data_IF_272686459650
#
_entry.id   IF_272686459650
#
_cell.length_a   1.000
_cell.length_b   1.000
_cell.length_c   1.000
_cell.angle_alpha   90.00
_cell.angle_beta   90.00
_cell.angle_gamma   90.00
#
_symmetry.space_group_name_H-M   'P 1'
#
loop_
_entity.id
_entity.type
_entity.pdbx_description
1 polymer ?
#
# COMPACT_ATOMS: atom_id res chain seq x y z
N UNK A 1 56.35 9.72 15.82
CA UNK A 1 55.18 9.54 16.64
C UNK A 1 53.79 9.66 15.73
N UNK A 2 53.13 8.46 15.70
CA UNK A 2 52.43 8.17 14.56
C UNK A 2 51.03 9.32 15.00
N UNK A 3 50.83 10.04 14.12
CA UNK A 3 49.49 11.12 14.38
C UNK A 3 48.23 10.43 13.49
N UNK A 4 47.21 9.52 13.82
CA UNK A 4 45.98 8.97 13.43
C UNK A 4 45.11 9.91 12.92
N UNK A 5 45.08 9.76 10.95
CA UNK A 5 43.57 9.99 10.49
C UNK A 5 42.83 9.64 11.50
N UNK A 6 41.70 10.41 11.60
CA UNK A 6 40.56 10.16 11.72
C UNK A 6 39.91 9.82 10.01
N UNK A 7 39.11 8.97 9.95
CA UNK A 7 38.70 8.67 8.54
C UNK A 7 36.97 8.65 8.48
N UNK A 8 36.66 9.43 7.67
CA UNK A 8 35.07 9.82 8.12
C UNK A 8 34.45 9.08 7.41
N UNK A 9 34.44 7.47 7.36
CA UNK A 9 34.00 6.19 6.86
C UNK A 9 33.09 5.37 7.33
N UNK A 10 32.10 6.19 7.55
CA UNK A 10 31.33 5.07 7.78
C UNK A 10 29.49 5.84 7.83
N UNK A 11 28.77 6.64 7.02
CA UNK A 11 27.22 7.43 6.44
C UNK A 11 26.78 6.18 5.59
N UNK A 12 26.13 5.12 6.08
CA UNK A 12 25.59 4.33 5.75
C UNK A 12 24.57 4.92 4.70
N UNK A 13 24.38 5.58 3.81
CA UNK A 13 23.43 5.51 2.57
C UNK A 13 21.89 4.69 3.17
N UNK A 14 21.62 5.29 4.15
CA UNK A 14 19.94 5.08 4.40
C UNK A 14 19.00 4.92 3.42
N UNK A 15 19.20 4.35 1.80
CA UNK A 15 18.37 4.33 0.63
C UNK A 15 16.93 4.45 0.91
N UNK A 16 16.83 5.85 1.05
CA UNK A 16 15.00 6.08 1.34
C UNK A 16 14.25 5.14 0.52
N UNK A 17 13.35 4.23 1.53
CA UNK A 17 12.47 3.28 0.82
C UNK A 17 11.42 4.65 0.04
N UNK A 18 10.88 4.02 -1.10
CA UNK A 18 10.13 4.76 -2.07
C UNK A 18 8.78 3.48 -2.43
N UNK A 19 7.96 3.88 -1.79
CA UNK A 19 6.43 2.87 -1.76
C UNK A 19 5.91 4.01 -2.02
N UNK A 20 4.74 3.38 -3.23
CA UNK A 20 3.70 4.00 -3.74
C UNK A 20 2.46 3.06 -3.78
N UNK A 21 0.89 3.80 -3.49
CA UNK A 21 -0.36 2.54 -3.29
C UNK A 21 -0.92 2.98 -5.16
N UNK A 22 -1.35 1.99 -5.62
CA UNK A 22 -2.15 2.90 -6.41
C UNK A 22 -3.44 1.37 -7.14
N UNK A 23 -4.16 2.75 -7.35
CA UNK A 23 -5.43 1.25 -7.48
C UNK A 23 -6.10 1.61 -8.87
N UNK A 24 -6.23 0.14 -9.37
CA UNK A 24 -6.57 -0.30 -11.13
C UNK A 24 -7.91 0.64 -11.40
N UNK A 25 -8.89 -0.15 -10.59
CA UNK A 25 -10.55 0.72 -10.81
C UNK A 25 -11.05 0.18 -12.08
N UNK A 26 -11.22 1.05 -12.93
CA UNK A 26 -11.50 0.67 -14.24
C UNK A 26 -10.92 1.46 -15.08
N UNK A 27 -9.69 1.46 -14.82
CA UNK A 27 -8.67 2.31 -15.85
C UNK A 27 -8.46 1.50 -17.35
N UNK A 28 -8.18 2.03 -18.51
CA UNK A 28 -7.79 1.80 -19.09
C UNK A 28 -5.79 1.39 -18.84
N UNK A 29 -5.10 0.24 -19.53
CA UNK A 29 -4.04 -0.31 -19.14
C UNK A 29 -3.13 1.18 -19.62
N UNK A 30 -3.62 1.85 -20.87
CA UNK A 30 -2.77 2.67 -21.14
C UNK A 30 -2.89 4.24 -20.40
N UNK A 31 -3.67 4.31 -19.48
CA UNK A 31 -3.48 5.25 -17.89
C UNK A 31 -2.79 4.61 -17.11
N UNK A 32 -3.31 3.77 -17.01
CA UNK A 32 -2.03 2.69 -16.08
C UNK A 32 -1.14 2.91 -15.59
N UNK A 33 -0.24 2.59 -16.76
CA UNK A 33 0.79 2.50 -17.21
C UNK A 33 1.15 3.79 -17.33
N UNK A 34 0.67 4.62 -17.74
CA UNK A 34 1.43 6.51 -17.82
C UNK A 34 1.28 6.70 -16.59
N UNK A 35 0.94 6.57 -15.40
CA UNK A 35 0.89 6.93 -13.90
C UNK A 35 2.04 6.19 -13.26
N UNK A 36 2.47 4.87 -13.83
CA UNK A 36 3.41 4.24 -13.38
C UNK A 36 4.56 5.17 -13.84
N UNK A 37 4.80 5.08 -14.91
CA UNK A 37 6.11 5.58 -15.63
C UNK A 37 5.91 7.16 -15.17
N UNK A 38 5.25 8.10 -14.92
CA UNK A 38 5.37 9.22 -14.48
C UNK A 38 5.52 9.57 -12.70
N UNK A 39 5.48 7.80 -11.82
CA UNK A 39 6.13 7.79 -10.54
C UNK A 39 7.62 7.26 -10.89
N UNK A 40 7.64 7.17 -12.26
CA UNK A 40 9.15 5.98 -11.79
C UNK A 40 8.96 4.73 -11.62
N UNK A 41 7.76 4.20 -11.28
CA UNK A 41 7.72 2.67 -10.70
C UNK A 41 8.12 1.71 -11.80
N UNK A 42 9.06 0.96 -10.87
CA UNK A 42 9.82 0.40 -11.18
C UNK A 42 9.55 -1.52 -10.85
N UNK A 43 8.37 -1.75 -10.28
CA UNK A 43 7.84 -3.11 -9.27
C UNK A 43 6.70 -2.63 -9.52
N UNK A 44 5.77 -3.69 -9.72
CA UNK A 44 4.38 -3.48 -9.36
C UNK A 44 4.04 -4.88 -8.30
N UNK A 45 3.37 -4.33 -7.18
CA UNK A 45 3.48 -5.57 -6.24
C UNK A 45 1.79 -5.42 -5.96
N UNK A 46 1.54 -7.04 -6.58
CA UNK A 46 -0.26 -6.73 -6.60
C UNK A 46 -0.47 -7.22 -5.34
N UNK A 47 -1.03 -6.81 -4.56
CA UNK A 47 -2.18 -7.11 -2.79
C UNK A 47 -3.65 -7.91 -3.03
N UNK A 48 -4.04 -7.68 -4.48
CA UNK A 48 -4.98 -8.69 -4.29
C UNK A 48 -5.10 -10.26 -3.83
N UNK A 49 -6.24 -10.63 -2.96
CA UNK A 49 -6.22 -12.04 -2.98
C UNK A 49 -6.38 -12.70 -3.69
N UNK A 50 -6.73 -12.49 -4.82
CA UNK A 50 -6.30 -12.96 -5.88
C UNK A 50 -6.76 -12.04 -7.52
N UNK A 51 -5.34 -12.76 -8.17
CA UNK A 51 -5.29 -11.28 -9.19
C UNK A 51 -5.99 -11.72 -10.70
N UNK A 52 -6.82 -11.66 -10.27
CA UNK A 52 -7.90 -11.83 -11.08
C UNK A 52 -8.68 -10.56 -11.08
N UNK A 53 -9.25 -10.32 -12.65
CA UNK A 53 -9.78 -8.89 -12.49
C UNK A 53 -11.07 -9.34 -13.82
N UNK A 54 -12.54 -8.51 -13.57
CA UNK A 54 -12.95 -8.58 -14.95
C UNK A 54 -12.53 -7.58 -15.82
N UNK A 55 -11.95 -7.04 -16.07
CA UNK A 55 -10.52 -5.95 -16.84
C UNK A 55 -9.58 -7.16 -17.04
N UNK A 56 -9.88 -7.70 -18.31
CA UNK A 56 -8.89 -8.61 -19.14
C UNK A 56 -7.54 -7.83 -18.96
N UNK A 57 -7.17 -6.82 -19.08
CA UNK A 57 -5.52 -6.54 -19.33
C UNK A 57 -5.37 -5.94 -17.60
N UNK A 58 -6.27 -6.41 -16.77
CA UNK A 58 -5.76 -6.56 -14.70
C UNK A 58 -5.87 -7.87 -14.39
N UNK A 59 -5.75 -9.18 -15.60
CA UNK A 59 -5.79 -9.94 -15.14
C UNK A 59 -4.02 -10.42 -14.51
N UNK A 60 -3.77 -10.86 -13.67
CA UNK A 60 -2.11 -11.12 -13.16
C UNK A 60 -0.97 -10.99 -14.19
N UNK A 61 -1.58 -12.59 -15.44
CA UNK A 61 -1.05 -13.05 -16.23
C UNK A 61 -0.50 -12.29 -17.50
N UNK A 62 -2.00 -11.35 -17.58
CA UNK A 62 -1.74 -10.19 -18.55
C UNK A 62 -1.38 -8.92 -18.46
N UNK A 63 -1.23 -8.70 -17.13
CA UNK A 63 -0.86 -7.20 -16.65
C UNK A 63 0.76 -7.58 -16.20
N UNK A 64 1.09 -8.50 -16.02
CA UNK A 64 2.78 -9.00 -15.73
C UNK A 64 3.31 -8.72 -17.21
N UNK A 65 2.35 -9.78 -18.08
CA UNK A 65 2.85 -9.12 -19.92
C UNK A 65 2.83 -7.99 -20.16
N UNK A 66 2.31 -7.22 -19.82
CA UNK A 66 2.22 -5.77 -20.33
C UNK A 66 2.99 -5.07 -19.49
N UNK A 67 3.47 -4.95 -18.19
CA UNK A 67 4.62 -4.37 -17.70
C UNK A 67 5.63 -4.80 -18.12
N UNK A 68 5.95 -5.87 -18.05
CA UNK A 68 7.05 -6.62 -19.11
C UNK A 68 7.73 -5.48 -20.16
N UNK A 69 6.67 -5.39 -21.31
CA UNK A 69 6.75 -4.53 -22.25
C UNK A 69 7.59 -2.99 -21.94
N UNK A 70 7.43 -2.43 -20.95
CA UNK A 70 7.97 -1.23 -20.02
C UNK A 70 8.43 -1.07 -19.23
N UNK A 71 9.63 -2.42 -19.21
CA UNK A 71 10.11 -2.56 -18.21
C UNK A 71 10.44 -3.02 -16.56
N UNK A 72 8.65 -2.69 -16.46
CA UNK A 72 8.47 -3.07 -14.91
C UNK A 72 8.01 -4.60 -14.33
N UNK A 73 8.83 -4.50 -13.56
CA UNK A 73 8.22 -5.83 -12.49
C UNK A 73 7.13 -5.98 -12.36
N UNK A 74 6.73 -7.50 -11.97
CA UNK A 74 5.43 -7.68 -11.82
C UNK A 74 5.68 -8.79 -10.52
N UNK A 75 5.26 -8.63 -9.36
CA UNK A 75 4.63 -9.62 -7.99
C UNK A 75 3.41 -9.83 -7.75
N UNK A 76 3.06 -10.79 -7.22
CA UNK A 76 1.63 -11.23 -7.01
C UNK A 76 1.78 -11.63 -5.01
N UNK A 77 1.16 -10.73 -4.41
CA UNK A 77 1.31 -11.29 -3.03
C UNK A 77 0.33 -11.37 -2.09
N UNK A 78 -0.61 -11.65 -2.96
CA UNK A 78 -1.86 -11.58 -2.58
C UNK A 78 -2.54 -12.97 -1.54
N UNK A 79 -1.60 -13.70 -1.28
CA UNK A 79 -1.79 -14.66 -0.03
C UNK A 79 -1.15 -14.03 0.93
N UNK A 80 -0.47 -12.92 1.24
CA UNK A 80 0.19 -12.44 2.25
C UNK A 80 -0.68 -11.11 2.65
N UNK A 81 -0.90 -10.47 1.48
CA UNK A 81 -1.53 -8.98 2.17
C UNK A 81 -2.61 -8.70 1.10
N UNK A 82 -3.37 -9.63 1.01
CA UNK A 82 -4.70 -10.05 0.45
C UNK A 82 -5.54 -9.16 1.58
N UNK A 83 -6.42 -8.41 0.93
CA UNK A 83 -7.46 -7.31 1.57
C UNK A 83 -9.06 -8.80 1.90
N UNK A 84 -9.31 -9.84 1.23
CA UNK A 84 -10.22 -11.05 1.56
C UNK A 84 -9.63 -11.51 2.79
N UNK A 85 -10.01 -12.12 3.81
CA UNK A 85 -9.63 -12.91 4.81
C UNK A 85 -11.26 -13.18 5.41
N UNK A 86 -11.67 -14.38 6.42
CA UNK A 86 -12.02 -14.59 7.18
C UNK A 86 -13.25 -13.71 7.73
N UNK A 87 -14.54 -13.76 7.37
CA UNK A 87 -15.37 -12.38 8.13
C UNK A 87 -15.21 -12.20 9.88
N UNK A 88 -14.37 -13.32 10.36
CA UNK A 88 -14.42 -13.32 11.39
C UNK A 88 -12.98 -12.48 12.14
N UNK A 89 -12.18 -12.08 11.00
CA UNK A 89 -11.01 -11.48 11.44
C UNK A 89 -11.00 -10.22 10.92
N UNK A 90 -10.65 -9.73 11.87
CA UNK A 90 -10.48 -7.92 11.79
C UNK A 90 -9.13 -7.89 10.76
N UNK A 91 -8.90 -6.66 10.63
CA UNK A 91 -7.10 -5.87 10.45
C UNK A 91 -6.05 -6.15 11.39
N UNK A 92 -7.03 -5.85 12.84
CA UNK A 92 -5.82 -5.88 13.83
C UNK A 92 -5.25 -7.92 13.90
N UNK A 93 -5.82 -8.69 13.76
CA UNK A 93 -5.96 -9.80 13.77
C UNK A 93 -5.47 -10.10 13.02
N UNK A 94 -5.37 -9.51 11.45
CA UNK A 94 -4.42 -10.14 9.84
C UNK A 94 -2.95 -9.19 10.19
N UNK A 95 -2.81 -7.73 10.95
CA UNK A 95 -1.85 -7.55 10.96
C UNK A 95 -0.63 -8.13 11.87
N UNK A 96 -1.32 -9.14 12.99
CA UNK A 96 -0.52 -9.79 14.05
C UNK A 96 0.03 -10.90 13.48
N UNK A 97 -0.37 -11.66 11.91
CA UNK A 97 -0.15 -12.77 11.38
C UNK A 97 1.46 -12.89 11.33
N UNK A 98 1.34 -13.95 11.35
CA UNK A 98 3.33 -14.35 10.66
C UNK A 98 3.26 -14.02 8.92
N UNK A 99 2.04 -14.52 8.19
CA UNK A 99 1.87 -14.57 7.23
C UNK A 99 2.25 -12.70 6.64
N UNK A 100 1.26 -12.38 7.43
CA UNK A 100 1.48 -10.53 6.96
C UNK A 100 2.40 -10.19 7.22
N UNK A 101 3.25 -10.40 8.21
CA UNK A 101 4.55 -10.20 8.63
C UNK A 101 5.91 -10.35 7.76
N UNK A 102 5.55 -11.88 7.03
CA UNK A 102 6.63 -12.32 6.08
C UNK A 102 6.04 -11.42 4.37
N UNK A 103 4.85 -10.70 4.50
CA UNK A 103 4.54 -10.29 2.99
C UNK A 103 5.13 -8.46 3.15
N UNK A 104 4.92 -8.32 4.33
CA UNK A 104 5.15 -6.48 4.63
C UNK A 104 7.22 -6.85 4.47
N UNK A 105 7.57 -7.74 4.93
CA UNK A 105 9.43 -7.66 4.70
C UNK A 105 9.63 -7.99 3.42
N UNK A 106 8.72 -9.01 2.95
CA UNK A 106 8.81 -8.94 1.53
C UNK A 106 8.54 -7.75 0.48
N UNK A 107 7.81 -6.89 0.44
CA UNK A 107 7.88 -5.93 0.19
C UNK A 107 8.71 -4.78 0.34
N UNK A 108 8.92 -4.73 1.51
CA UNK A 108 10.59 -3.77 2.00
C UNK A 108 11.71 -4.04 1.18
N UNK A 109 12.02 -5.48 1.38
CA UNK A 109 12.99 -6.03 0.55
C UNK A 109 12.90 -5.48 -0.80
N UNK A 110 11.99 -5.61 -1.77
CA UNK A 110 11.24 -5.48 -2.99
C UNK A 110 11.52 -4.02 -3.28
N UNK A 111 11.37 -2.73 -2.16
CA UNK A 111 11.62 -1.20 -2.15
C UNK A 111 13.33 -1.02 -1.74
N UNK A 112 14.42 -1.81 -1.77
CA UNK A 112 15.60 -1.73 -1.48
C UNK A 112 15.99 -1.68 -3.19
N UNK A 113 16.37 -0.21 -3.48
CA UNK A 113 16.70 0.18 -4.50
C UNK A 113 15.63 -0.01 -5.73
N UNK A 114 14.61 0.24 -5.64
CA UNK A 114 13.28 0.40 -6.56
C UNK A 114 12.28 1.25 -6.10
N UNK A 115 11.34 1.32 -7.13
CA UNK A 115 10.30 1.94 -6.84
C UNK A 115 9.10 1.42 -7.02
N UNK A 116 8.39 1.24 -6.08
CA UNK A 116 7.25 -0.22 -5.84
C UNK A 116 6.13 0.27 -5.71
N UNK A 117 5.05 0.02 -6.76
CA UNK A 117 3.49 0.58 -6.26
C UNK A 117 3.00 -0.68 -5.97
N UNK A 118 2.24 -0.89 -4.45
CA UNK A 118 1.65 -1.92 -4.02
C UNK A 118 0.21 -2.06 -4.87
N UNK A 119 -0.50 -2.20 -5.58
CA UNK A 119 -1.53 -2.42 -6.37
C UNK A 119 -2.62 -3.12 -5.59
N UNK A 120 -4.07 -2.59 -5.73
CA UNK A 120 -5.17 -3.67 -5.71
C UNK A 120 -6.05 -2.85 -6.87
N UNK A 121 -7.42 -3.19 -6.23
CA UNK A 121 -8.83 -3.11 -7.30
C UNK A 121 -9.43 -1.79 -6.75
N UNK A 122 -9.19 -1.27 -5.94
CA UNK A 122 -9.88 -0.07 -5.63
C UNK A 122 -9.61 1.36 -5.97
N UNK A 123 -10.54 2.52 -6.09
CA UNK A 123 -10.08 3.45 -6.97
C UNK A 123 -9.44 4.37 -5.52
N UNK A 124 -10.32 4.44 -4.72
CA UNK A 124 -10.31 5.34 -3.46
C UNK A 124 -8.95 4.51 -2.23
N UNK A 125 -7.95 5.18 -2.02
CA UNK A 125 -7.20 4.54 -1.34
C UNK A 125 -8.19 4.27 0.48
N UNK A 126 -8.94 5.40 0.57
CA UNK A 126 -9.57 5.69 1.87
C UNK A 126 -10.63 4.43 2.28
N UNK A 127 -10.67 3.39 0.97
CA UNK A 127 -12.26 2.36 0.78
C UNK A 127 -11.44 0.70 0.97
N UNK A 128 -10.05 0.70 0.89
CA UNK A 128 -9.23 -0.20 0.38
C UNK A 128 -8.09 -0.68 1.48
N UNK A 129 -7.80 -2.00 1.65
CA UNK A 129 -6.80 -2.87 2.87
C UNK A 129 -5.48 -2.51 2.15
N UNK A 130 -4.96 -1.91 1.27
CA UNK A 130 -3.55 -1.39 0.60
C UNK A 130 -3.36 -0.34 1.94
N UNK A 131 -4.19 0.91 2.14
CA UNK A 131 -4.13 2.13 2.47
C UNK A 131 -4.39 1.69 4.14
N UNK A 132 -5.75 1.00 4.60
CA UNK A 132 -5.86 0.67 5.75
C UNK A 132 -5.83 -0.35 6.38
N UNK A 133 -5.32 -1.29 5.84
CA UNK A 133 -3.84 -2.24 6.57
C UNK A 133 -2.71 -2.21 6.45
N UNK A 134 -2.31 -2.11 5.43
CA UNK A 134 -0.80 -2.38 4.74
C UNK A 134 -0.29 -0.98 4.49
N UNK A 135 -0.89 0.42 4.20
CA UNK A 135 -0.12 1.75 4.77
C UNK A 135 -0.17 2.05 6.10
N UNK A 136 -1.14 1.54 6.90
CA UNK A 136 -1.35 1.71 8.52
C UNK A 136 -0.15 1.83 9.36
N UNK A 137 0.09 0.05 8.78
CA UNK A 137 1.20 -0.76 9.72
C UNK A 137 2.52 -0.58 8.94
N UNK A 138 2.88 0.35 8.01
CA UNK A 138 4.34 0.15 7.32
C UNK A 138 4.38 2.09 7.94
N UNK A 139 3.51 3.09 8.01
CA UNK A 139 3.40 4.32 8.87
C UNK A 139 4.20 4.38 10.49
N UNK A 140 3.24 3.01 11.44
CA UNK A 140 3.70 2.69 12.35
C UNK A 140 5.02 1.85 12.41
N UNK A 141 5.49 1.70 11.63
CA UNK A 141 6.52 0.76 11.32
C UNK A 141 7.80 2.09 10.91
N UNK A 142 6.86 3.47 10.99
CA UNK A 142 8.24 4.56 10.39
C UNK A 142 8.32 4.59 8.66
N UNK A 143 7.90 3.77 7.96
CA UNK A 143 8.00 3.78 6.65
C UNK A 143 6.48 4.51 5.84
N UNK A 144 6.72 5.36 5.14
CA UNK A 144 6.04 6.19 4.53
C UNK A 144 5.24 5.38 2.99
N UNK A 145 3.94 5.39 3.13
CA UNK A 145 3.78 5.26 1.77
C UNK A 145 3.17 6.47 1.28
N UNK A 146 2.83 6.45 -0.06
CA UNK A 146 2.55 7.54 -0.88
C UNK A 146 1.64 7.08 -2.37
N UNK A 147 0.53 7.90 -2.18
CA UNK A 147 -0.96 7.18 -2.82
C UNK A 147 -1.10 7.70 -4.14
N UNK A 148 -0.93 7.29 -4.99
CA UNK A 148 -0.80 8.29 -6.60
C UNK A 148 -2.55 7.42 -6.67
N UNK A 149 -2.98 8.82 -7.25
CA UNK A 149 -4.65 9.28 -7.33
C UNK A 149 -4.57 8.94 -8.91
N UNK A 150 -6.01 8.79 -9.33
CA UNK A 150 -6.61 8.64 -11.13
C UNK A 150 -6.02 9.47 -11.70
N UNK A 151 -6.16 11.02 -10.64
CA UNK A 151 -5.24 12.08 -11.57
C UNK A 151 -4.03 12.01 -12.15
N UNK A 152 -3.49 11.61 -11.22
CA UNK A 152 -1.67 11.01 -11.40
C UNK A 152 -0.83 12.28 -9.78
N UNK A 153 -1.58 12.80 -9.27
CA UNK A 153 -1.74 13.55 -8.05
C UNK A 153 -1.22 12.58 -6.73
N UNK A 154 -0.40 13.13 -5.59
CA UNK A 154 0.00 12.13 -4.69
C UNK A 154 -0.64 12.48 -3.38
N UNK A 155 -0.81 11.56 -2.45
CA UNK A 155 -1.94 11.66 -1.24
C UNK A 155 -0.31 11.21 -0.39
N UNK A 156 0.10 11.63 0.64
CA UNK A 156 0.97 10.63 1.69
C UNK A 156 -0.26 9.64 2.46
N UNK A 157 0.28 8.73 3.33
CA UNK A 157 -0.49 8.45 4.30
C UNK A 157 -1.09 9.42 5.03
N UNK A 158 -0.23 10.21 5.58
CA UNK A 158 -0.67 11.62 6.72
C UNK A 158 -2.29 12.15 6.22
N UNK A 159 -1.96 12.78 4.96
CA UNK A 159 -3.09 13.35 4.40
C UNK A 159 -4.12 12.72 4.45
N UNK A 160 -3.77 11.00 3.92
CA UNK A 160 -5.35 10.39 4.03
C UNK A 160 -5.58 9.89 5.18
N UNK A 161 -4.99 9.99 6.29
CA UNK A 161 -5.80 9.80 7.60
C UNK A 161 -6.33 11.09 8.47
N UNK A 162 -5.69 12.25 7.47
CA UNK A 162 -6.81 13.52 7.63
C UNK A 162 -7.72 13.77 6.90
N UNK A 163 -7.86 13.17 5.51
CA UNK A 163 -9.05 13.17 4.99
C UNK A 163 -10.03 12.13 5.49
N UNK A 164 -9.46 10.74 6.11
CA UNK A 164 -10.05 9.88 6.77
C UNK A 164 -10.90 10.38 8.29
N UNK A 165 -9.86 11.02 8.88
CA UNK A 165 -10.99 11.87 9.56
C UNK A 165 -12.27 12.39 9.53
N UNK A 166 -11.34 13.61 8.77
CA UNK A 166 -12.82 14.52 8.12
C UNK A 166 -14.10 13.78 7.35
N UNK A 167 -14.10 12.28 7.14
CA UNK A 167 -14.79 11.51 6.73
C UNK A 167 -15.91 11.16 8.10
N UNK A 168 -15.12 11.00 9.02
CA UNK A 168 -15.62 10.38 10.13
C UNK A 168 -15.49 11.63 11.24
N UNK A 169 -16.27 12.81 11.54
CA UNK A 169 -15.70 14.03 12.12
C UNK A 169 -16.10 13.93 13.59
N UNK A 170 -17.03 12.92 14.09
CA UNK A 170 -17.82 12.29 15.31
C UNK A 170 -17.35 10.75 15.57
N UNK A 171 -15.82 11.03 16.29
CA UNK A 171 -15.15 9.87 17.01
C UNK A 171 -16.14 10.00 18.12
N UNK A 172 -16.07 8.35 19.15
CA UNK A 172 -16.58 8.71 20.00
C UNK A 172 -16.22 9.58 21.44
N UNK A 173 -16.87 9.93 21.93
CA UNK A 173 -16.15 10.92 22.47
C UNK A 173 -15.05 10.53 23.97
N UNK A 174 -14.83 9.58 23.74
CA UNK A 174 -13.68 9.08 24.67
C UNK A 174 -12.86 8.05 23.71
N UNK A 175 -12.44 8.48 22.70
CA UNK A 175 -11.42 8.06 21.54
C UNK A 175 -10.44 9.32 22.09
N UNK A 176 -9.25 7.87 22.49
CA UNK A 176 -8.21 8.94 23.10
C UNK A 176 -7.40 9.00 21.51
N UNK A 177 -7.17 8.36 20.47
CA UNK A 177 -6.49 8.84 19.19
C UNK A 177 -7.76 8.37 17.96
N UNK A 178 -8.07 9.79 18.21
CA UNK A 178 -8.88 10.35 16.75
C UNK A 178 -8.45 9.47 15.08
N UNK A 179 -7.37 9.08 15.16
CA UNK A 179 -7.10 8.43 13.86
C UNK A 179 -7.28 6.90 14.25
N UNK A 180 -7.04 6.28 15.24
CA UNK A 180 -7.35 5.08 15.13
C UNK A 180 -9.14 4.74 15.50
N UNK A 181 -9.60 5.43 15.92
CA UNK A 181 -11.08 5.65 15.87
C UNK A 181 -11.39 5.60 14.35
N UNK A 182 -10.87 6.98 13.45
CA UNK A 182 -11.50 6.74 11.85
C UNK A 182 -11.28 5.49 11.51
N UNK A 183 -10.15 4.74 11.51
CA UNK A 183 -9.97 3.64 11.18
C UNK A 183 -10.69 2.61 11.26
N UNK A 184 -10.82 2.15 12.73
CA UNK A 184 -11.95 1.35 12.97
C UNK A 184 -13.86 1.68 12.19
N UNK A 185 -13.79 3.02 12.01
CA UNK A 185 -15.14 3.61 11.88
C UNK A 185 -15.10 3.48 10.26
N UNK A 186 -14.10 3.08 9.46
CA UNK A 186 -13.98 2.76 8.21
C UNK A 186 -13.77 1.35 7.99
N UNK A 187 -12.86 0.66 8.94
CA UNK A 187 -13.11 -0.84 8.64
C UNK A 187 -14.14 -1.22 8.87
N UNK A 188 -15.16 -0.71 10.02
CA UNK A 188 -16.89 -1.24 10.32
C UNK A 188 -17.58 -1.01 8.91
N UNK A 189 -16.91 0.53 8.34
CA UNK A 189 -18.12 0.57 6.94
C UNK A 189 -18.15 -0.23 5.62
N UNK A 190 -16.46 -0.86 5.79
CA UNK A 190 -16.49 -2.04 4.42
C UNK A 190 -16.52 -3.02 5.07
N UNK A 191 -16.16 -3.67 5.77
CA UNK A 191 -17.20 -5.07 6.46
C UNK A 191 -18.36 -5.27 7.01
N UNK A 192 -18.66 -4.22 7.28
CA UNK A 192 -20.23 -3.84 8.00
C UNK A 192 -21.10 -4.61 7.54
N UNK A 193 -21.90 -5.75 7.21
CA UNK A 193 -23.73 -5.24 6.62
C UNK A 193 -24.45 -5.20 7.72
N UNK A 194 -25.11 -4.58 7.40
CA UNK A 194 -26.60 -4.18 8.28
C UNK A 194 -26.77 -4.94 9.22
N UNK A 195 -26.77 -4.91 10.45
CA UNK A 195 -27.46 -6.05 11.34
C UNK A 195 -28.89 -5.81 10.99
N UNK A 196 -29.34 -7.02 11.03
CA UNK A 196 -30.59 -7.50 11.08
C UNK A 196 -31.70 -6.56 12.15
#
# INVERSE_FOLDING_TARGET
>A
MKQLQNDPSSQEDVAEISLFGLGHSNASLSHFVSLLEAHAITVVVDVRSSPRSRFAHFSGTALSRSLAKVSISYAWLGDKLGGRFSPTLTYADVERSDVFATGIAEVLSAARGSRVALMCSEHDACTCHRALLIGRHLKFAGTQMTHITRTGETETQQELEQRLMRMHPAPPLDATDPVASAYAMQERKLFGRKQP
#
